data_IF_904326086828
#
_entry.id   IF_904326086828
#
_cell.length_a   1.000
_cell.length_b   1.000
_cell.length_c   1.000
_cell.angle_alpha   90.00
_cell.angle_beta   90.00
_cell.angle_gamma   90.00
#
_symmetry.space_group_name_H-M   'P 1'
#
loop_
_entity.id
_entity.type
_entity.pdbx_description
1 polymer ?
#
# COMPACT_ATOMS: atom_id res chain seq x y z
N UNK A 1 28.54 -23.52 -33.14
CA UNK A 1 28.04 -22.93 -32.03
C UNK A 1 29.56 -22.40 -31.13
N UNK A 2 29.14 -21.48 -30.23
CA UNK A 2 30.44 -20.63 -29.96
C UNK A 2 30.98 -21.45 -28.74
N UNK A 3 32.45 -21.18 -28.70
CA UNK A 3 32.57 -21.77 -27.40
C UNK A 3 32.80 -21.17 -25.82
N UNK A 4 31.69 -21.36 -25.38
CA UNK A 4 31.91 -20.89 -23.72
C UNK A 4 32.84 -20.91 -23.09
N UNK A 5 33.40 -19.61 -23.56
CA UNK A 5 34.71 -19.15 -22.41
C UNK A 5 34.90 -19.57 -20.73
N UNK A 6 35.33 -19.97 -20.29
CA UNK A 6 35.80 -20.83 -18.96
C UNK A 6 36.76 -20.13 -18.18
N UNK A 7 36.68 -19.92 -16.87
CA UNK A 7 37.57 -19.32 -15.77
C UNK A 7 39.40 -19.76 -16.58
N UNK A 8 39.49 -20.84 -16.87
CA UNK A 8 40.74 -21.94 -17.36
C UNK A 8 41.35 -20.91 -18.49
N UNK A 9 40.50 -20.29 -19.34
CA UNK A 9 40.95 -19.72 -20.29
C UNK A 9 41.56 -18.51 -20.25
N UNK A 10 40.66 -17.88 -19.27
CA UNK A 10 41.22 -16.21 -18.76
C UNK A 10 42.53 -16.66 -17.97
N UNK A 11 42.63 -17.44 -16.94
CA UNK A 11 43.64 -17.88 -16.08
C UNK A 11 45.28 -18.07 -17.12
N UNK A 12 44.33 -18.88 -18.41
CA UNK A 12 45.93 -19.24 -19.43
C UNK A 12 46.24 -17.63 -19.79
N UNK A 13 45.18 -17.33 -20.43
CA UNK A 13 45.91 -15.90 -20.69
C UNK A 13 46.49 -14.69 -20.13
N UNK A 14 46.09 -14.76 -18.58
CA UNK A 14 47.01 -13.80 -17.90
C UNK A 14 48.13 -14.48 -17.17
N UNK A 15 48.12 -15.96 -16.99
CA UNK A 15 49.34 -16.31 -16.65
C UNK A 15 49.21 -16.49 -15.40
N UNK A 16 48.08 -16.73 -14.70
CA UNK A 16 47.56 -17.06 -13.73
C UNK A 16 47.19 -17.86 -13.05
N UNK A 17 46.58 -18.45 -11.51
CA UNK A 17 46.01 -19.72 -11.41
C UNK A 17 44.00 -19.23 -11.71
N UNK A 18 43.21 -20.08 -11.90
CA UNK A 18 41.82 -20.18 -11.98
C UNK A 18 41.50 -19.68 -10.63
N UNK A 19 41.93 -19.92 -9.35
CA UNK A 19 41.57 -19.38 -8.21
C UNK A 19 41.59 -17.67 -8.11
N UNK A 20 43.05 -17.20 -8.69
CA UNK A 20 43.14 -16.05 -8.89
C UNK A 20 42.54 -15.51 -9.59
N UNK A 21 42.21 -15.63 -10.84
CA UNK A 21 41.09 -15.37 -11.74
C UNK A 21 39.68 -15.70 -10.70
N UNK A 22 38.83 -16.17 -10.19
CA UNK A 22 37.93 -16.30 -9.48
C UNK A 22 37.96 -14.96 -8.40
N UNK A 23 38.62 -15.07 -7.85
CA UNK A 23 39.17 -13.97 -6.32
C UNK A 23 39.03 -12.72 -7.21
N UNK A 24 39.81 -12.22 -8.18
CA UNK A 24 39.79 -11.51 -8.92
C UNK A 24 38.26 -10.65 -9.38
N UNK A 25 37.48 -11.79 -10.15
CA UNK A 25 36.29 -11.37 -10.71
C UNK A 25 35.37 -11.26 -9.30
N UNK A 26 35.32 -12.08 -8.33
CA UNK A 26 34.30 -12.08 -7.04
C UNK A 26 34.35 -10.87 -6.44
N UNK A 27 35.66 -9.89 -6.39
CA UNK A 27 36.17 -8.70 -4.99
C UNK A 27 36.63 -10.03 -4.14
N UNK A 28 37.52 -10.53 -4.00
CA UNK A 28 37.48 -11.35 -2.67
C UNK A 28 39.18 -10.80 -2.57
N UNK A 29 39.79 -10.53 -1.21
CA UNK A 29 40.78 -10.14 -0.89
C UNK A 29 41.92 -11.58 -1.39
N UNK A 30 42.97 -10.64 -1.80
CA UNK A 30 44.29 -11.68 -2.24
C UNK A 30 45.17 -11.37 -3.68
N UNK A 31 44.44 -10.57 -4.46
CA UNK A 31 44.60 -10.14 -5.73
C UNK A 31 44.38 -8.73 -5.54
N UNK A 32 45.93 -8.02 -6.06
CA UNK A 32 46.04 -6.58 -6.28
C UNK A 32 45.25 -6.00 -7.23
N UNK A 33 45.24 -4.95 -7.08
CA UNK A 33 43.88 -3.98 -7.46
C UNK A 33 44.53 -3.93 -9.41
N UNK A 34 45.86 -3.77 -9.64
CA UNK A 34 46.39 -3.87 -11.03
C UNK A 34 46.10 -4.80 -11.91
N UNK A 35 46.08 -6.02 -11.09
CA UNK A 35 45.70 -7.82 -11.48
C UNK A 35 44.38 -7.37 -11.43
N UNK A 36 43.24 -7.73 -10.54
CA UNK A 36 41.80 -7.26 -10.99
C UNK A 36 41.74 -6.49 -11.53
N UNK A 37 41.72 -5.36 -12.20
CA UNK A 37 41.49 -4.53 -13.50
C UNK A 37 41.75 -5.38 -14.65
N UNK A 38 42.92 -5.82 -14.75
CA UNK A 38 43.65 -6.66 -15.79
C UNK A 38 42.90 -8.17 -16.39
N UNK A 39 42.45 -8.45 -15.20
CA UNK A 39 41.46 -9.94 -15.48
C UNK A 39 40.26 -9.42 -15.89
N UNK A 40 39.46 -8.27 -15.04
CA UNK A 40 38.14 -7.65 -15.43
C UNK A 40 38.15 -7.41 -16.84
N UNK A 41 38.93 -6.54 -17.64
CA UNK A 41 39.41 -6.14 -18.61
C UNK A 41 39.27 -7.55 -19.52
N UNK A 42 39.99 -8.06 -18.98
CA UNK A 42 40.08 -9.59 -20.11
C UNK A 42 38.85 -10.30 -20.45
N UNK A 43 38.56 -10.24 -18.97
CA UNK A 43 37.28 -11.54 -19.04
C UNK A 43 35.81 -10.87 -20.02
N UNK A 44 35.66 -9.36 -20.04
CA UNK A 44 34.53 -8.88 -20.99
C UNK A 44 35.28 -8.68 -21.84
N UNK A 45 36.81 -8.71 -22.93
CA UNK A 45 37.06 -8.84 -23.87
C UNK A 45 36.89 -10.16 -24.39
N UNK A 46 36.88 -11.36 -23.92
CA UNK A 46 36.76 -12.41 -24.18
C UNK A 46 35.53 -13.10 -24.44
N UNK A 47 34.40 -12.41 -23.62
CA UNK A 47 32.76 -12.23 -23.17
C UNK A 47 32.69 -13.74 -22.15
N UNK A 48 33.14 -13.70 -21.57
CA UNK A 48 33.47 -14.57 -20.43
C UNK A 48 32.10 -14.26 -18.80
N UNK A 49 31.31 -14.65 -19.08
CA UNK A 49 30.04 -14.99 -18.06
C UNK A 49 30.08 -16.03 -16.76
N UNK A 50 30.73 -15.74 -15.49
CA UNK A 50 30.93 -16.48 -14.49
C UNK A 50 29.76 -17.05 -14.20
N UNK A 51 29.52 -18.20 -13.87
CA UNK A 51 28.52 -19.49 -13.85
C UNK A 51 27.53 -18.74 -12.76
N UNK A 52 28.21 -18.17 -11.31
CA UNK A 52 27.32 -17.20 -10.52
C UNK A 52 26.80 -15.84 -11.36
N UNK A 53 27.39 -15.17 -12.20
CA UNK A 53 26.19 -14.69 -12.92
C UNK A 53 25.34 -14.71 -14.17
N UNK A 54 25.94 -16.25 -14.75
CA UNK A 54 25.09 -16.78 -15.25
C UNK A 54 23.83 -17.36 -14.18
N UNK A 55 23.65 -17.80 -13.83
CA UNK A 55 22.64 -17.95 -12.58
C UNK A 55 22.10 -17.36 -11.81
N UNK A 56 22.84 -15.46 -11.59
CA UNK A 56 22.34 -14.41 -12.08
C UNK A 56 21.67 -13.89 -12.92
N UNK A 57 21.93 -14.19 -13.97
CA UNK A 57 21.12 -13.51 -15.45
C UNK A 57 20.21 -14.89 -15.55
N UNK A 58 20.06 -16.02 -15.25
CA UNK A 58 19.43 -16.91 -15.59
C UNK A 58 18.00 -16.48 -14.34
N UNK A 59 18.54 -16.49 -13.34
CA UNK A 59 17.50 -15.52 -11.76
C UNK A 59 16.66 -14.66 -12.21
N UNK A 60 17.86 -13.61 -13.18
CA UNK A 60 17.25 -12.26 -13.28
C UNK A 60 16.28 -12.38 -15.47
N UNK A 61 16.44 -13.76 -15.90
CA UNK A 61 16.14 -13.90 -17.12
C UNK A 61 14.45 -14.40 -16.31
N UNK A 62 13.92 -14.29 -15.25
CA UNK A 62 12.90 -14.69 -14.82
C UNK A 62 12.33 -13.05 -14.32
N UNK A 63 12.02 -12.24 -15.32
CA UNK A 63 11.01 -11.35 -15.37
C UNK A 63 9.90 -11.66 -14.24
N UNK A 64 9.63 -11.20 -13.16
CA UNK A 64 8.15 -11.53 -12.83
C UNK A 64 7.11 -10.73 -13.55
N UNK A 65 6.42 -10.81 -14.25
CA UNK A 65 4.64 -10.46 -14.09
C UNK A 65 4.17 -10.05 -12.81
N UNK A 66 3.75 -9.21 -12.20
CA UNK A 66 2.79 -8.71 -10.82
C UNK A 66 1.46 -8.30 -11.15
N UNK A 67 0.38 -9.20 -11.25
CA UNK A 67 -0.84 -8.68 -11.43
C UNK A 67 -1.27 -7.86 -10.01
N UNK A 68 -1.99 -6.69 -10.45
CA UNK A 68 -2.52 -5.69 -9.84
C UNK A 68 -3.96 -5.71 -9.76
N UNK A 69 -5.20 -6.35 -8.96
CA UNK A 69 -6.23 -6.41 -8.96
C UNK A 69 -6.84 -5.56 -8.23
N UNK A 70 -7.85 -4.29 -8.35
CA UNK A 70 -7.96 -3.43 -8.03
C UNK A 70 -9.87 -3.45 -8.79
N UNK A 71 -10.76 -3.46 -7.78
CA UNK A 71 -11.85 -2.93 -7.86
C UNK A 71 -12.46 -1.74 -8.61
N UNK A 72 -13.26 -1.93 -9.25
CA UNK A 72 -13.87 -0.79 -10.20
C UNK A 72 -14.32 0.56 -8.98
N UNK A 73 -15.18 -0.07 -8.61
CA UNK A 73 -15.57 1.45 -7.23
C UNK A 73 -14.34 2.10 -6.73
N UNK A 74 -13.29 1.33 -6.67
CA UNK A 74 -12.28 2.28 -5.94
C UNK A 74 -11.43 3.04 -7.11
N UNK A 75 -11.71 3.01 -8.40
CA UNK A 75 -10.94 3.98 -9.39
C UNK A 75 -12.15 5.06 -10.11
N UNK A 76 -13.20 5.51 -9.48
CA UNK A 76 -13.57 6.62 -9.07
C UNK A 76 -13.13 7.42 -10.52
N UNK A 77 -14.22 8.76 -10.65
CA UNK A 77 -13.94 9.58 -11.48
C UNK A 77 -12.59 10.34 -11.58
N UNK A 78 -12.01 10.59 -10.20
CA UNK A 78 -10.65 10.94 -9.72
C UNK A 78 -9.82 10.75 -10.06
N UNK A 79 -8.13 10.84 -9.56
CA UNK A 79 -7.26 10.05 -9.49
C UNK A 79 -7.58 9.58 -8.04
N UNK A 80 -7.74 8.42 -7.76
CA UNK A 80 -7.97 7.56 -6.17
C UNK A 80 -6.58 7.21 -5.15
N UNK A 81 -6.68 7.37 -4.40
CA UNK A 81 -6.10 6.74 -3.68
C UNK A 81 -5.36 5.58 -3.78
N UNK A 82 -6.18 4.76 -4.52
CA UNK A 82 -5.89 3.15 -4.54
C UNK A 82 -4.95 3.63 -5.70
N UNK A 83 -5.54 4.33 -6.84
CA UNK A 83 -4.83 4.72 -8.25
C UNK A 83 -3.22 5.19 -7.79
N UNK A 84 -3.19 6.02 -6.85
CA UNK A 84 -1.59 6.08 -6.28
C UNK A 84 -0.72 5.21 -5.64
N UNK A 85 -1.42 4.37 -4.57
CA UNK A 85 -0.86 3.13 -4.44
C UNK A 85 -0.41 2.06 -6.07
N UNK A 86 -1.16 2.09 -6.54
CA UNK A 86 -0.71 1.35 -7.83
C UNK A 86 0.45 1.62 -8.53
N UNK A 87 0.73 2.76 -8.57
CA UNK A 87 1.92 3.84 -9.34
C UNK A 87 2.70 3.54 -8.63
N UNK A 88 2.70 3.54 -7.05
CA UNK A 88 3.60 3.22 -5.80
C UNK A 88 4.50 1.62 -6.19
N UNK A 89 3.39 0.40 -6.65
CA UNK A 89 3.70 -0.75 -6.62
C UNK A 89 4.18 -1.15 -7.88
N UNK A 90 3.89 0.09 -9.26
CA UNK A 90 4.34 0.33 -10.37
C UNK A 90 6.23 -0.15 -10.49
N UNK A 91 6.01 1.31 -9.91
CA UNK A 91 8.10 1.56 -9.42
C UNK A 91 8.23 0.89 -8.29
N UNK A 92 8.01 0.38 -7.63
CA UNK A 92 8.52 -0.57 -7.04
C UNK A 92 9.05 -2.05 -7.32
N UNK A 93 8.15 -2.32 -8.18
CA UNK A 93 8.44 -3.78 -9.33
C UNK A 93 9.05 -3.42 -10.25
N UNK A 94 9.34 -2.23 -11.08
CA UNK A 94 10.40 -2.19 -11.82
C UNK A 94 11.83 -1.84 -10.82
N UNK A 95 12.05 -2.13 -9.87
CA UNK A 95 13.24 -1.55 -8.55
C UNK A 95 13.58 -3.23 -8.44
N UNK A 96 12.36 -4.29 -8.31
CA UNK A 96 13.02 -5.32 -8.18
C UNK A 96 12.96 -6.14 -9.50
N UNK A 97 12.79 -5.18 -10.62
CA UNK A 97 13.18 -6.07 -12.03
C UNK A 97 11.58 -6.58 -12.57
N UNK A 98 10.57 -6.38 -11.92
CA UNK A 98 9.57 -6.81 -12.03
C UNK A 98 8.27 -5.81 -13.14
N UNK A 99 7.29 -6.42 -13.89
CA UNK A 99 6.27 -5.57 -14.12
C UNK A 99 5.15 -5.66 -13.72
N UNK A 100 4.37 -4.82 -13.43
CA UNK A 100 2.94 -4.39 -12.66
C UNK A 100 2.18 -4.79 -14.26
N UNK A 101 1.13 -5.47 -13.94
CA UNK A 101 -0.37 -5.60 -15.16
C UNK A 101 -1.43 -5.13 -14.35
N UNK A 102 -2.08 -3.65 -14.13
CA UNK A 102 -3.44 -3.98 -13.89
C UNK A 102 -4.45 -4.51 -14.49
N UNK A 103 -5.33 -5.07 -13.79
CA UNK A 103 -6.47 -5.04 -13.77
C UNK A 103 -7.85 -5.46 -12.69
N UNK A 104 -8.36 -4.47 -13.95
CA UNK A 104 -10.18 -3.61 -12.83
C UNK A 104 -11.13 -5.05 -12.86
N UNK A 105 -11.32 -4.81 -11.73
CA UNK A 105 -12.65 -6.18 -10.92
C UNK A 105 -14.18 -5.61 -11.03
N UNK A 106 -14.60 -5.52 -12.08
CA UNK A 106 -15.56 -5.40 -12.55
C UNK A 106 -16.77 -6.22 -11.62
N UNK A 107 -17.65 -5.26 -10.24
CA UNK A 107 -18.78 -5.65 -9.73
C UNK A 107 -19.81 -7.36 -10.70
N UNK A 108 -19.69 -7.35 -11.23
CA UNK A 108 -19.94 -8.33 -12.70
C UNK A 108 -19.20 -9.95 -12.64
N UNK A 109 -17.66 -9.46 -12.63
CA UNK A 109 -17.02 -10.21 -12.46
C UNK A 109 -16.80 -10.87 -10.90
N UNK A 110 -16.67 -10.44 -10.01
CA UNK A 110 -17.38 -10.62 -8.40
C UNK A 110 -18.45 -11.33 -8.28
N UNK A 111 -19.58 -10.89 -8.48
CA UNK A 111 -20.55 -11.71 -8.64
C UNK A 111 -20.51 -13.22 -9.42
N UNK A 112 -20.11 -13.20 -10.26
CA UNK A 112 -20.01 -14.26 -11.47
C UNK A 112 -18.86 -15.01 -10.88
N UNK A 113 -18.07 -14.72 -9.79
CA UNK A 113 -16.44 -15.51 -9.80
C UNK A 113 -15.81 -15.31 -11.13
N UNK A 114 -15.99 -14.37 -12.04
CA UNK A 114 -14.75 -15.04 -12.82
C UNK A 114 -13.43 -14.54 -12.68
N UNK A 115 -12.79 -15.59 -13.53
CA UNK A 115 -11.06 -15.39 -12.91
C UNK A 115 -11.00 -14.24 -13.44
N UNK A 116 -9.97 -14.08 -13.40
CA UNK A 116 -9.26 -12.20 -13.68
C UNK A 116 -8.21 -12.71 -14.89
N UNK A 117 -8.46 -11.98 -16.03
CA UNK A 117 -7.54 -12.43 -16.96
C UNK A 117 -5.79 -12.79 -17.38
N UNK A 118 -5.55 -11.82 -16.13
CA UNK A 118 -4.02 -12.18 -16.15
C UNK A 118 -4.09 -13.65 -15.54
N UNK A 119 -4.86 -13.82 -14.78
CA UNK A 119 -3.89 -15.46 -14.22
C UNK A 119 -4.87 -16.62 -15.03
N UNK A 120 -6.09 -16.77 -15.47
CA UNK A 120 -6.52 -16.69 -16.74
C UNK A 120 -5.60 -17.48 -17.96
N UNK A 121 -4.98 -16.50 -18.44
CA UNK A 121 -3.93 -16.49 -19.79
C UNK A 121 -2.12 -16.97 -19.06
N UNK A 122 -2.12 -16.63 -17.62
CA UNK A 122 -0.98 -17.28 -16.87
C UNK A 122 0.10 -16.11 -17.23
N UNK A 123 -0.14 -14.79 -17.20
CA UNK A 123 0.88 -13.80 -17.60
C UNK A 123 1.42 -12.93 -16.44
N UNK A 124 0.96 -13.36 -15.32
CA UNK A 124 1.47 -13.17 -14.22
C UNK A 124 1.81 -14.44 -13.01
N UNK A 125 2.88 -13.90 -12.09
CA UNK A 125 3.45 -14.97 -11.51
C UNK A 125 3.42 -14.88 -10.25
N UNK A 126 2.74 -13.85 -9.59
CA UNK A 126 1.92 -13.10 -8.20
C UNK A 126 0.80 -11.43 -8.25
N UNK A 127 0.09 -11.84 -6.88
CA UNK A 127 -0.89 -10.79 -7.36
C UNK A 127 -0.74 -10.08 -6.54
N UNK A 128 -1.04 -8.66 -6.11
CA UNK A 128 -1.11 -7.97 -5.35
C UNK A 128 -2.62 -7.08 -5.53
N UNK A 129 -3.72 -7.42 -4.25
CA UNK A 129 -4.66 -7.21 -4.21
C UNK A 129 -4.96 -5.89 -3.18
N UNK A 130 -5.49 -4.80 -3.91
CA UNK A 130 -5.36 -3.14 -3.23
C UNK A 130 -6.64 -2.97 -3.38
N UNK A 131 -7.37 -2.64 -1.73
CA UNK A 131 -8.67 -2.52 -1.32
C UNK A 131 -9.49 -3.80 -0.97
N UNK A 132 -10.36 -3.92 -0.45
CA UNK A 132 -11.31 -5.46 -0.02
C UNK A 132 -12.00 -5.26 -1.16
N UNK A 133 -11.78 -7.04 -1.53
CA UNK A 133 -12.89 -7.43 -2.13
C UNK A 133 -14.14 -8.66 -1.69
N UNK A 134 -14.95 -8.80 -2.40
CA UNK A 134 -15.74 -10.19 -1.48
C UNK A 134 -15.36 -11.48 -0.97
N UNK A 135 -15.17 -11.93 0.34
CA UNK A 135 -14.36 -12.72 0.64
C UNK A 135 -14.85 -14.40 -0.11
N UNK A 136 -16.09 -14.23 -0.81
CA UNK A 136 -15.85 -15.23 -1.79
C UNK A 136 -14.90 -15.40 -3.44
N UNK A 137 -14.83 -14.24 -3.89
CA UNK A 137 -13.46 -13.59 -4.70
C UNK A 137 -12.26 -14.00 -4.54
N UNK A 138 -12.24 -13.35 -3.12
CA UNK A 138 -10.59 -13.78 -2.68
C UNK A 138 -10.17 -15.59 -2.83
N UNK A 139 -11.13 -15.85 -2.11
CA UNK A 139 -10.97 -17.63 -2.01
C UNK A 139 -10.57 -18.20 -3.26
N UNK A 140 -11.52 -17.74 -4.51
CA UNK A 140 -11.49 -18.06 -6.25
C UNK A 140 -9.76 -17.97 -6.43
N UNK A 141 -9.54 -16.11 -6.03
CA UNK A 141 -7.82 -15.93 -6.30
C UNK A 141 -6.65 -16.86 -5.35
N UNK A 142 -6.57 -17.42 -4.63
CA UNK A 142 -6.70 -18.55 -3.42
C UNK A 142 -6.40 -20.22 -4.51
N UNK A 143 -7.15 -20.01 -4.70
CA UNK A 143 -7.49 -21.89 -5.43
C UNK A 143 -6.14 -21.50 -6.80
N UNK A 144 -5.54 -20.46 -6.51
CA UNK A 144 -4.67 -21.06 -7.82
C UNK A 144 -3.38 -20.78 -7.31
N UNK A 145 -2.51 -21.70 -6.23
CA UNK A 145 -1.77 -21.93 -5.34
C UNK A 145 -0.18 -22.12 -6.26
N UNK A 146 -0.28 -21.38 -6.94
CA UNK A 146 0.75 -21.43 -7.94
C UNK A 146 0.94 -19.64 -8.14
N UNK A 147 0.21 -19.35 -7.47
CA UNK A 147 0.15 -17.71 -7.77
C UNK A 147 -0.07 -17.05 -6.54
N UNK A 148 1.05 -16.92 -5.79
CA UNK A 148 0.69 -16.67 -4.31
C UNK A 148 0.23 -14.96 -4.62
N UNK A 149 -0.65 -14.52 -3.66
CA UNK A 149 -1.00 -13.19 -3.44
C UNK A 149 -0.62 -12.45 -1.78
N UNK A 150 -0.74 -11.12 -2.15
CA UNK A 150 -0.69 -10.21 -1.16
C UNK A 150 -1.66 -9.02 -1.23
N UNK A 151 -2.22 -8.70 0.01
CA UNK A 151 -3.42 -7.63 -0.03
C UNK A 151 -2.45 -5.99 0.62
N UNK A 152 -3.02 -5.16 -0.40
CA UNK A 152 -2.58 -4.22 0.40
C UNK A 152 -3.93 -3.18 0.71
N UNK A 153 -3.75 -2.16 2.32
CA UNK A 153 -5.02 -1.64 2.65
C UNK A 153 -6.12 -2.52 3.67
N UNK A 154 -5.89 -4.17 3.52
CA UNK A 154 -7.13 -4.82 4.29
C UNK A 154 -6.72 -5.98 4.30
N UNK A 155 -7.32 -6.94 5.59
CA UNK A 155 -7.18 -8.38 5.89
C UNK A 155 -8.04 -9.27 5.55
N UNK A 156 -7.89 -10.71 5.21
CA UNK A 156 -9.05 -11.09 5.45
C UNK A 156 -9.51 -12.09 6.63
N UNK A 157 -9.84 -12.95 6.69
CA UNK A 157 -9.87 -13.91 7.88
C UNK A 157 -8.83 -15.05 7.98
N UNK A 158 -8.18 -15.28 7.18
CA UNK A 158 -7.30 -16.66 6.51
C UNK A 158 -5.89 -16.28 7.13
N UNK A 159 -5.26 -16.82 7.90
CA UNK A 159 -3.79 -16.43 8.72
C UNK A 159 -2.91 -17.11 7.32
N UNK A 160 -3.19 -17.21 6.50
CA UNK A 160 -2.11 -18.13 5.00
C UNK A 160 -2.33 -17.12 3.83
N UNK A 161 -2.57 -16.22 4.16
CA UNK A 161 -2.23 -14.82 3.53
C UNK A 161 -1.63 -13.24 3.91
N UNK A 162 -0.53 -13.00 3.31
CA UNK A 162 0.48 -11.68 3.80
C UNK A 162 -0.83 -10.55 3.61
N UNK A 163 -0.54 -9.52 4.19
CA UNK A 163 -1.10 -8.31 4.01
C UNK A 163 0.07 -7.46 4.05
N UNK A 164 -0.42 -5.87 3.58
CA UNK A 164 0.11 -4.84 4.04
C UNK A 164 -0.87 -3.92 4.42
N UNK A 165 -1.27 -3.31 5.95
CA UNK A 165 -2.06 -2.14 6.27
C UNK A 165 -1.19 -0.89 6.69
N UNK A 166 -2.35 -0.39 6.24
CA UNK A 166 -1.74 1.19 6.89
C UNK A 166 -2.30 0.92 8.56
N UNK A 167 -1.71 1.93 9.62
CA UNK A 167 -1.83 2.38 10.77
C UNK A 167 -3.23 2.52 11.17
N UNK A 168 -4.03 2.15 10.84
CA UNK A 168 -5.26 3.00 11.13
C UNK A 168 -6.01 3.46 12.85
N UNK A 169 -5.84 2.54 13.45
CA UNK A 169 -5.93 2.28 14.63
C UNK A 169 -4.96 3.61 15.29
N UNK A 170 -3.75 2.94 15.34
CA UNK A 170 -3.12 4.11 16.48
C UNK A 170 -2.83 5.34 15.79
N UNK A 171 -3.00 5.81 14.54
CA UNK A 171 -3.06 7.17 13.92
C UNK A 171 -4.31 8.08 13.74
N UNK A 172 -5.75 6.68 14.23
CA UNK A 172 -6.87 7.67 14.59
C UNK A 172 -6.77 8.15 15.45
N UNK A 173 -6.08 7.26 16.99
CA UNK A 173 -6.23 7.56 18.04
C UNK A 173 -5.10 8.90 18.47
N UNK A 174 -3.65 9.11 17.82
CA UNK A 174 -3.52 10.23 17.83
C UNK A 174 -3.48 11.20 17.20
N UNK A 175 -4.74 11.54 16.16
CA UNK A 175 -5.05 11.98 15.64
C UNK A 175 -6.36 12.66 16.01
N UNK A 176 -6.91 12.37 17.01
CA UNK A 176 -7.74 12.33 18.00
C UNK A 176 -7.64 12.73 19.35
N UNK A 177 -6.23 12.20 20.09
CA UNK A 177 -5.60 13.05 21.17
C UNK A 177 -4.88 14.48 20.90
N UNK A 178 -4.78 14.60 19.63
CA UNK A 178 -4.23 16.48 18.75
C UNK A 178 -5.18 17.02 19.03
N UNK A 179 -6.81 16.80 18.45
CA UNK A 179 -7.73 17.32 18.66
C UNK A 179 -8.27 17.81 19.95
N UNK A 180 -8.01 16.98 21.33
CA UNK A 180 -8.21 16.94 23.16
C UNK A 180 -7.14 18.08 22.89
N UNK A 181 -6.29 17.99 22.49
CA UNK A 181 -4.86 18.74 22.89
C UNK A 181 -5.24 20.32 22.52
N UNK A 182 -6.20 20.29 21.14
CA UNK A 182 -6.33 21.58 20.95
C UNK A 182 -7.85 22.22 21.49
N UNK A 183 -8.22 21.33 22.95
CA UNK A 183 -9.54 21.79 23.64
C UNK A 183 -10.38 21.44 22.93
N UNK A 184 -10.66 20.16 22.10
CA UNK A 184 -12.20 20.10 21.63
C UNK A 184 -12.29 18.76 22.57
N UNK A 185 -13.49 18.91 23.36
CA UNK A 185 -13.97 17.49 24.07
C UNK A 185 -15.29 16.85 23.68
N UNK A 186 -15.69 17.38 22.49
CA UNK A 186 -17.20 17.52 21.98
C UNK A 186 -16.59 16.98 20.65
N UNK A 187 -16.23 15.59 19.92
CA UNK A 187 -15.93 15.27 18.73
C UNK A 187 -16.76 14.13 18.16
N UNK A 188 -16.88 14.19 16.95
CA UNK A 188 -18.11 13.16 16.59
C UNK A 188 -17.13 12.54 15.21
N UNK A 189 -16.94 11.40 15.09
CA UNK A 189 -17.01 10.57 13.95
C UNK A 189 -17.43 10.35 12.77
N UNK A 190 -17.06 10.67 11.57
CA UNK A 190 -17.75 10.13 10.41
C UNK A 190 -16.70 9.50 9.32
N UNK A 191 -17.89 7.98 9.23
CA UNK A 191 -17.19 6.76 8.88
C UNK A 191 -18.92 5.88 8.59
N UNK A 192 -18.92 5.01 8.06
CA UNK A 192 -20.11 3.86 7.90
C UNK A 192 -19.40 2.52 8.61
N UNK A 193 -19.15 2.04 9.86
CA UNK A 193 -18.66 1.22 10.59
C UNK A 193 -19.30 -0.32 9.73
N UNK A 194 -18.29 -0.87 9.83
CA UNK A 194 -17.58 -2.47 8.60
C UNK A 194 -17.77 -2.53 7.45
N UNK A 195 -17.57 -0.95 6.81
CA UNK A 195 -17.55 -0.56 5.54
C UNK A 195 -16.41 -1.35 4.76
N UNK A 196 -15.31 -1.09 5.83
CA UNK A 196 -13.64 -1.76 5.76
C UNK A 196 -13.27 -1.67 6.31
N UNK A 197 -12.21 -3.07 7.25
CA UNK A 197 -11.61 -2.71 8.40
C UNK A 197 -11.35 -1.33 8.77
N UNK A 198 -10.34 -0.53 7.98
CA UNK A 198 -9.59 0.25 8.41
C UNK A 198 -10.71 1.55 8.60
N UNK A 199 -11.72 1.66 8.12
CA UNK A 199 -13.22 2.43 8.69
C UNK A 199 -13.42 1.93 10.16
N UNK A 200 -13.05 0.71 10.27
CA UNK A 200 -14.08 0.28 11.91
C UNK A 200 -12.54 0.16 12.49
N UNK A 201 -11.13 0.16 12.38
CA UNK A 201 -10.46 0.44 12.66
C UNK A 201 -9.71 1.97 13.73
N UNK A 202 -10.38 2.51 12.40
CA UNK A 202 -9.82 4.36 13.12
C UNK A 202 -11.33 4.54 13.78
N UNK A 203 -12.53 3.96 13.82
CA UNK A 203 -13.32 4.22 14.65
C UNK A 203 -12.76 3.97 16.04
N UNK A 204 -12.23 2.57 16.35
CA UNK A 204 -11.65 1.86 17.85
C UNK A 204 -10.44 2.72 17.81
N UNK A 205 -9.81 3.53 17.95
CA UNK A 205 -8.88 4.39 17.29
C UNK A 205 -9.18 5.76 18.25
N UNK A 206 -10.56 6.20 17.83
CA UNK A 206 -11.16 7.33 18.52
C UNK A 206 -11.74 7.27 19.28
N UNK A 207 -12.76 5.88 19.76
CA UNK A 207 -13.37 5.80 20.91
C UNK A 207 -11.91 5.29 21.82
N UNK A 208 -10.72 4.60 22.13
CA UNK A 208 -9.79 4.73 22.40
C UNK A 208 -9.97 6.05 23.66
N UNK A 209 -9.55 7.21 22.50
CA UNK A 209 -8.59 8.39 22.70
C UNK A 209 -9.67 8.54 23.79
N UNK A 210 -10.92 8.89 23.17
CA UNK A 210 -11.93 9.54 24.18
C UNK A 210 -12.10 9.16 25.69
N UNK A 211 -11.94 7.34 25.55
CA UNK A 211 -11.98 6.61 26.49
C UNK A 211 -10.99 7.20 27.57
N UNK A 212 -9.79 7.09 27.45
CA UNK A 212 -8.67 8.21 28.01
C UNK A 212 -8.58 9.24 28.57
N UNK A 213 -9.45 9.72 27.59
CA UNK A 213 -9.50 11.08 28.55
C UNK A 213 -10.91 11.32 29.33
N UNK A 214 -11.89 10.74 29.50
CA UNK A 214 -13.52 10.14 29.93
C UNK A 214 -14.06 11.12 29.14
N UNK A 215 -14.12 10.87 28.16
CA UNK A 215 -15.10 12.30 26.87
C UNK A 215 -15.95 10.57 27.23
N UNK A 216 -17.33 11.21 26.79
CA UNK A 216 -18.32 9.59 26.64
C UNK A 216 -18.74 9.90 25.27
N UNK A 217 -18.46 8.42 24.27
CA UNK A 217 -18.78 8.15 23.14
C UNK A 217 -20.25 8.36 23.61
N UNK A 218 -20.96 9.28 22.05
CA UNK A 218 -22.28 9.34 21.75
C UNK A 218 -22.55 8.57 20.55
N UNK A 219 -23.66 7.93 20.90
CA UNK A 219 -24.17 7.20 19.35
C UNK A 219 -24.88 8.19 17.77
N UNK A 220 -25.25 9.19 18.55
CA UNK A 220 -25.36 10.91 17.62
C UNK A 220 -24.66 11.41 17.19
N UNK A 221 -23.13 10.69 17.30
CA UNK A 221 -21.91 11.27 17.02
C UNK A 221 -21.14 10.67 16.26
N UNK A 222 -21.71 9.06 15.71
CA UNK A 222 -21.22 8.38 14.50
C UNK A 222 -22.04 8.71 13.60
N UNK A 223 -21.75 9.50 12.31
CA UNK A 223 -22.35 9.42 11.26
C UNK A 223 -21.92 8.55 9.91
N UNK A 224 -22.94 7.71 9.56
CA UNK A 224 -22.94 7.20 8.11
C UNK A 224 -22.22 7.92 6.90
N UNK A 225 -21.24 7.51 6.18
CA UNK A 225 -21.01 8.20 4.92
C UNK A 225 -20.80 7.26 4.17
N UNK A 226 -21.37 6.07 3.91
CA UNK A 226 -21.21 5.47 3.21
C UNK A 226 -22.47 4.22 3.23
N UNK A 227 -22.86 3.38 2.49
CA UNK A 227 -23.61 2.04 2.41
C UNK A 227 -22.47 0.60 3.25
N UNK A 228 -22.57 0.18 3.78
CA UNK A 228 -21.83 -0.92 4.51
C UNK A 228 -21.09 -1.97 2.99
N UNK A 229 -21.81 -1.75 1.90
CA UNK A 229 -21.51 -2.66 0.54
C UNK A 229 -20.86 -1.77 -0.42
N UNK A 230 -20.93 -0.54 -0.02
CA UNK A 230 -20.44 0.25 -1.17
C UNK A 230 -19.45 1.16 -1.01
N UNK A 231 -18.10 1.09 -2.19
CA UNK A 231 -16.94 1.63 -1.72
C UNK A 231 -17.39 3.40 -1.59
N UNK A 232 -18.28 3.54 -2.26
CA UNK A 232 -18.55 5.37 -2.90
C UNK A 232 -19.30 6.06 -1.69
N UNK A 233 -18.85 6.87 -1.34
CA UNK A 233 -19.56 7.92 -0.36
C UNK A 233 -20.78 8.55 -0.45
N UNK A 234 -21.57 8.83 0.25
CA UNK A 234 -23.02 9.17 -0.10
C UNK A 234 -23.28 10.53 1.13
N UNK A 235 -23.19 11.50 0.46
CA UNK A 235 -23.60 12.89 1.37
C UNK A 235 -24.79 12.85 2.15
N UNK A 236 -25.47 11.99 1.43
CA UNK A 236 -27.38 11.86 2.25
C UNK A 236 -27.24 11.10 3.51
N UNK A 237 -26.27 10.34 3.78
CA UNK A 237 -26.11 9.39 5.08
C UNK A 237 -25.40 10.15 6.05
N UNK A 238 -24.79 11.49 5.55
CA UNK A 238 -24.12 12.42 6.86
C UNK A 238 -25.51 13.01 7.55
N UNK A 239 -26.32 12.20 8.14
CA UNK A 239 -27.11 13.30 8.74
C UNK A 239 -26.55 13.95 10.17
N UNK A 240 -26.62 15.20 9.97
CA UNK A 240 -26.07 16.12 11.14
C UNK A 240 -26.69 15.87 12.56
N UNK A 241 -25.89 15.85 13.46
CA UNK A 241 -26.52 15.68 14.87
C UNK A 241 -27.32 17.40 15.14
N UNK A 242 -28.38 16.85 16.00
CA UNK A 242 -29.32 18.12 16.84
C UNK A 242 -28.04 18.68 17.85
N UNK A 243 -27.71 18.51 18.56
CA UNK A 243 -26.20 18.76 18.95
C UNK A 243 -24.82 18.95 18.35
N UNK A 244 -24.75 20.07 17.59
CA UNK A 244 -23.28 19.71 17.05
C UNK A 244 -22.02 19.75 17.77
N UNK A 245 -21.02 18.80 17.50
CA UNK A 245 -19.85 18.95 18.05
C UNK A 245 -18.61 19.75 17.74
N UNK A 246 -17.92 20.22 18.63
CA UNK A 246 -16.91 21.32 17.85
C UNK A 246 -15.51 21.10 16.93
N UNK A 247 -15.78 19.60 17.03
CA UNK A 247 -14.90 18.85 15.92
C UNK A 247 -15.20 17.84 15.36
N UNK A 248 -15.19 17.66 13.74
CA UNK A 248 -15.52 15.86 13.10
C UNK A 248 -13.95 15.51 12.86
N UNK A 249 -14.28 13.94 13.39
CA UNK A 249 -12.82 13.24 12.35
C UNK A 249 -13.76 12.36 11.74
N UNK A 250 -13.13 12.51 10.66
CA UNK A 250 -13.89 11.65 9.38
C UNK A 250 -12.62 10.84 8.73
N UNK A 251 -13.52 9.29 8.55
CA UNK A 251 -12.37 8.28 8.15
C UNK A 251 -11.26 8.18 6.86
N UNK A 252 -11.52 9.26 6.14
CA UNK A 252 -10.60 10.17 5.20
C UNK A 252 -11.01 11.21 4.76
N UNK A 253 -9.71 11.83 4.19
CA UNK A 253 -9.97 13.46 3.49
C UNK A 253 -11.06 13.73 2.28
N UNK A 254 -11.70 12.71 1.79
CA UNK A 254 -12.56 12.57 0.93
C UNK A 254 -14.02 12.97 1.55
N UNK A 255 -14.26 12.11 2.74
CA UNK A 255 -15.16 12.65 3.26
C UNK A 255 -15.02 13.58 4.15
N UNK A 256 -13.97 14.25 4.63
CA UNK A 256 -13.76 15.21 5.43
C UNK A 256 -13.72 16.42 4.62
N UNK A 257 -13.60 16.86 3.07
CA UNK A 257 -14.01 17.55 1.83
C UNK A 257 -15.31 17.72 1.80
N UNK A 258 -15.77 16.53 1.69
CA UNK A 258 -17.68 16.31 1.03
C UNK A 258 -18.22 16.94 2.81
N UNK A 259 -17.64 16.83 3.95
CA UNK A 259 -18.27 17.22 5.46
C UNK A 259 -18.29 18.57 5.08
N UNK A 260 -16.92 19.19 4.91
CA UNK A 260 -16.62 20.93 5.05
C UNK A 260 -17.71 20.98 4.22
N UNK A 261 -18.02 20.59 2.81
CA UNK A 261 -18.66 21.45 1.78
C UNK A 261 -20.06 21.31 2.35
N UNK A 262 -20.81 20.01 3.20
CA UNK A 262 -21.92 20.33 3.61
C UNK A 262 -22.48 21.41 4.82
N UNK A 263 -20.93 21.32 5.96
CA UNK A 263 -21.43 22.67 6.87
C UNK A 263 -21.06 23.84 6.83
N UNK A 264 -20.60 24.21 5.55
CA UNK A 264 -20.64 25.35 4.85
C UNK A 264 -21.87 25.97 4.52
N UNK A 265 -22.93 24.71 4.16
CA UNK A 265 -24.28 24.94 3.33
C UNK A 265 -25.11 25.18 4.39
N UNK A 266 -24.57 24.45 5.19
CA UNK A 266 -25.42 24.18 7.06
C UNK A 266 -25.20 26.10 7.83
N UNK A 267 -24.30 26.42 7.24
CA UNK A 267 -23.80 28.25 7.61
C UNK A 267 -22.48 27.90 8.90
N UNK A 268 -21.77 26.86 8.70
CA UNK A 268 -20.95 26.85 9.83
C UNK A 268 -19.55 26.65 8.80
N UNK A 269 -18.52 27.57 9.71
CA UNK A 269 -16.79 28.05 9.17
C UNK A 269 -16.27 27.27 9.46
N UNK A 270 -15.03 26.28 8.71
CA UNK A 270 -14.19 25.78 8.86
C UNK A 270 -12.96 26.37 8.61
N UNK A 271 -12.07 26.63 9.97
CA UNK A 271 -12.19 25.89 11.57
C UNK A 271 -12.89 26.78 12.18
N UNK A 272 -13.10 27.72 12.33
CA UNK A 272 -13.37 29.22 12.79
C UNK A 272 -14.43 28.38 14.09
N UNK A 273 -15.81 27.44 13.64
CA UNK A 273 -17.09 27.30 14.62
C UNK A 273 -16.61 25.79 14.73
N UNK A 274 -16.31 24.81 13.45
CA UNK A 274 -16.48 23.65 13.62
C UNK A 274 -14.80 23.26 13.12
N UNK A 275 -14.12 22.55 13.51
CA UNK A 275 -12.64 21.87 13.56
C UNK A 275 -13.41 20.42 12.52
N UNK A 276 -12.35 20.23 11.70
CA UNK A 276 -12.25 18.83 10.66
C UNK A 276 -11.40 18.09 10.77
N UNK A 277 -10.75 17.43 11.04
CA UNK A 277 -10.06 16.26 10.37
C UNK A 277 -10.09 15.05 9.45
N UNK A 278 -9.15 15.20 9.17
CA UNK A 278 -9.49 13.78 8.13
C UNK A 278 -8.08 12.33 8.38
N UNK A 279 -7.76 11.68 6.89
CA UNK A 279 -6.96 10.57 7.09
C UNK A 279 -6.85 10.25 5.89
N UNK A 280 -5.41 9.62 5.45
CA UNK A 280 -4.61 9.31 4.09
C UNK A 280 -3.98 10.65 3.27
N UNK A 281 -3.95 11.71 4.07
CA UNK A 281 -3.21 13.20 3.25
C UNK A 281 -3.24 13.09 1.87
N UNK A 282 -4.68 12.53 1.31
CA UNK A 282 -4.71 12.80 -0.23
C UNK A 282 -5.50 13.59 -0.50
N UNK A 283 -5.30 14.51 -1.60
CA UNK A 283 -5.09 15.80 -1.62
C UNK A 283 -6.34 15.66 -3.10
N UNK A 284 -7.97 15.75 -3.00
CA UNK A 284 -8.85 15.89 -3.90
C UNK A 284 -9.32 16.82 -4.40
N UNK A 285 -8.51 17.22 -5.79
CA UNK A 285 -8.57 18.54 -6.66
C UNK A 285 -9.96 19.33 -6.46
N UNK A 286 -10.38 20.28 -6.01
CA UNK A 286 -11.95 21.20 -6.79
C UNK A 286 -12.76 20.67 -5.35
N UNK A 287 -12.25 19.81 -3.91
CA UNK A 287 -13.20 19.06 -2.71
C UNK A 287 -12.98 20.46 -1.82
N UNK A 288 -12.38 20.57 -1.32
CA UNK A 288 -12.52 22.07 -0.48
C UNK A 288 -10.90 22.97 -0.67
N UNK A 289 -11.22 24.17 -0.33
CA UNK A 289 -10.53 25.69 -0.24
C UNK A 289 -9.45 25.58 1.08
N UNK A 290 -9.61 24.44 2.10
CA UNK A 290 -9.23 24.21 3.02
C UNK A 290 -8.13 23.22 3.39
N UNK A 291 -7.04 23.82 4.09
CA UNK A 291 -6.01 21.91 4.17
C UNK A 291 -6.70 21.74 5.13
N UNK A 292 -6.71 20.47 5.01
CA UNK A 292 -7.16 19.28 5.77
C UNK A 292 -6.49 18.65 6.84
N UNK A 293 -6.31 19.05 8.16
CA UNK A 293 -5.33 18.54 9.27
C UNK A 293 -5.67 16.91 9.09
N UNK A 294 -4.93 15.78 8.76
CA UNK A 294 -4.60 14.48 8.30
C UNK A 294 -3.52 13.38 9.15
N UNK A 295 -4.10 12.10 9.03
CA UNK A 295 -3.20 11.07 9.28
C UNK A 295 -2.42 11.20 7.73
N UNK A 296 -1.41 10.76 7.69
CA UNK A 296 -0.49 10.58 6.29
C UNK A 296 -0.09 9.19 6.09
N UNK A 297 -0.88 8.91 5.18
CA UNK A 297 -0.46 7.08 5.05
C UNK A 297 0.35 7.18 4.28
N UNK A 298 2.01 6.13 4.42
CA UNK A 298 3.13 5.85 3.69
C UNK A 298 2.76 4.77 2.67
N UNK A 299 2.32 5.41 1.57
CA UNK A 299 1.60 4.49 0.78
C UNK A 299 3.03 3.85 -0.05
N UNK A 300 4.29 4.85 -0.48
CA UNK A 300 5.88 3.87 -0.84
C UNK A 300 5.99 3.26 -0.12
N UNK A 301 5.40 3.10 1.35
CA UNK A 301 6.25 2.09 2.39
C UNK A 301 5.43 0.64 1.82
N UNK A 302 3.98 1.55 2.05
CA UNK A 302 2.99 -0.33 2.10
C UNK A 302 3.01 -0.98 0.59
N UNK A 303 3.52 0.06 -0.72
CA UNK A 303 3.86 -0.60 -2.08
C UNK A 303 5.18 -0.93 -2.06
N UNK A 304 6.06 -1.04 -1.55
CA UNK A 304 7.63 -1.38 -1.17
C UNK A 304 7.55 -2.73 -0.33
N UNK A 305 6.67 -2.68 0.52
CA UNK A 305 6.66 -3.79 1.37
C UNK A 305 5.98 -5.13 0.47
N UNK A 306 4.92 -4.75 -0.02
CA UNK A 306 3.76 -5.35 -1.01
C UNK A 306 4.71 -6.48 -1.70
N UNK A 307 5.12 -5.34 -2.17
CA UNK A 307 6.33 -6.07 -3.77
C UNK A 307 7.23 -6.86 -3.03
N UNK A 308 7.88 -6.36 -2.35
CA UNK A 308 9.02 -7.39 -1.23
C UNK A 308 8.81 -8.63 -0.76
N UNK A 309 7.19 -8.32 -0.40
CA UNK A 309 6.75 -10.07 0.29
C UNK A 309 6.59 -10.52 -0.88
N UNK A 310 5.85 -10.24 -1.86
CA UNK A 310 5.76 -10.76 -2.81
C UNK A 310 6.49 -11.70 -3.79
N UNK A 311 7.54 -10.86 -3.81
CA UNK A 311 8.77 -11.18 -4.93
C UNK A 311 9.75 -12.22 -3.99
N UNK A 312 9.51 -12.34 -2.89
CA UNK A 312 9.58 -13.70 -2.27
C UNK A 312 9.08 -14.70 -2.19
N UNK A 313 7.34 -14.33 -1.96
CA UNK A 313 7.10 -15.58 -2.30
C UNK A 313 7.08 -16.58 -3.85
N UNK A 314 7.12 -15.40 -4.53
CA UNK A 314 7.62 -16.13 -6.09
C UNK A 314 8.71 -16.80 -6.16
N UNK A 315 9.43 -16.03 -5.14
CA UNK A 315 10.69 -17.01 -5.30
C UNK A 315 10.77 -18.34 -4.79
N UNK A 316 9.47 -19.09 -4.02
CA UNK A 316 9.49 -20.19 -2.55
C UNK A 316 9.49 -19.94 -1.36
N UNK A 317 9.81 -18.72 -0.98
CA UNK A 317 10.20 -18.96 0.56
C UNK A 317 8.82 -18.40 1.31
N UNK A 318 9.25 -19.89 2.20
CA UNK A 318 8.27 -20.39 3.44
C UNK A 318 7.99 -19.93 4.68
N UNK A 319 8.20 -18.49 5.00
CA UNK A 319 8.48 -17.91 5.75
C UNK A 319 6.73 -17.86 6.59
N UNK A 320 6.73 -17.28 7.54
CA UNK A 320 5.13 -17.22 8.04
C UNK A 320 4.34 -16.22 7.28
N UNK A 321 3.02 -16.18 7.01
CA UNK A 321 2.40 -15.49 6.26
C UNK A 321 1.93 -14.10 7.70
N UNK A 322 2.02 -12.91 7.27
CA UNK A 322 1.94 -11.97 8.37
C UNK A 322 1.61 -10.94 7.90
N UNK A 323 0.49 -10.01 8.84
CA UNK A 323 0.25 -8.74 8.48
C UNK A 323 1.28 -7.46 9.09
N UNK A 324 1.52 -6.78 7.76
CA UNK A 324 2.60 -6.11 8.15
C UNK A 324 1.83 -4.29 8.25
N UNK A 325 1.80 -3.83 9.38
CA UNK A 325 1.13 -2.91 9.78
C UNK A 325 2.56 -1.61 9.21
N UNK A 326 1.69 -0.35 8.64
CA UNK A 326 3.06 0.96 8.44
C UNK A 326 2.51 2.01 9.25
N UNK A 327 3.27 2.32 9.77
CA UNK A 327 3.06 4.34 10.66
C UNK A 327 2.83 4.84 9.45
N UNK A 328 2.30 5.97 9.61
CA UNK A 328 2.30 7.16 9.26
C UNK A 328 2.50 8.23 9.74
N UNK A 329 2.21 9.50 9.74
CA UNK A 329 2.60 10.64 10.40
C UNK A 329 0.64 11.80 10.45
N UNK A 330 1.36 12.52 11.58
CA UNK A 330 0.17 13.63 11.61
C UNK A 330 0.57 14.80 10.47
N UNK A 331 0.06 15.11 9.88
CA UNK A 331 0.05 16.65 8.94
C UNK A 331 -1.17 17.75 9.26
N UNK A 332 -0.27 18.61 10.04
CA UNK A 332 -1.26 19.74 10.46
C UNK A 332 -1.49 20.56 9.48
N UNK A 333 -2.27 21.27 9.47
CA UNK A 333 -3.18 21.98 8.21
C UNK A 333 -4.22 23.25 9.11
N UNK A 334 -4.88 23.90 7.81
CA UNK A 334 -5.62 24.92 8.33
C UNK A 334 -6.93 24.51 9.09
N UNK A 335 -7.38 22.73 8.83
CA UNK A 335 -8.91 22.88 8.99
C UNK A 335 -9.19 22.72 10.81
N UNK A 336 -8.03 23.06 11.30
CA UNK A 336 -8.12 22.75 12.89
C UNK A 336 -7.94 24.08 13.62
N UNK A 337 -8.24 24.56 14.83
CA UNK A 337 -8.92 25.86 15.30
C UNK A 337 -8.82 25.49 17.19
N UNK A 338 -7.49 26.13 17.82
CA UNK A 338 -7.52 25.74 19.12
C UNK A 338 -8.75 26.22 19.84
N UNK A 339 -9.34 25.79 21.12
CA UNK A 339 -10.62 25.95 21.80
C UNK A 339 -9.76 26.55 23.51
#
# INVERSE_FOLDING_TARGET
MAKTVKLADIAKKVGVSTVTVSKALSGQKGVSEEMREKIKKLADEMGYRPPSAARRAISRARSYNIGVLIEEEYLDKYESFYWKIYQQVSICALNCECFAMMEVVSSRMEEKLEVPKVIREQKVHGIIVIGRMPGKYLKLLKEYKSVPVVYIDFTDDDPATDAVVSDSYYGAYHLVNYLIEQGHNRIAYVGTLLATSSITDRYFGYAKALLEHGIPLRDDWQLDDRHVSSGSIQEELMLMPEEMPTAFFCNCDLTAGKLIQKLRQDGYRVPEDISVVGFDNYIYPGICDVGITTYEVDQAEMASQAVKILVKRMGNETDSHRTHMVEGRIVVKESVKSR
#
